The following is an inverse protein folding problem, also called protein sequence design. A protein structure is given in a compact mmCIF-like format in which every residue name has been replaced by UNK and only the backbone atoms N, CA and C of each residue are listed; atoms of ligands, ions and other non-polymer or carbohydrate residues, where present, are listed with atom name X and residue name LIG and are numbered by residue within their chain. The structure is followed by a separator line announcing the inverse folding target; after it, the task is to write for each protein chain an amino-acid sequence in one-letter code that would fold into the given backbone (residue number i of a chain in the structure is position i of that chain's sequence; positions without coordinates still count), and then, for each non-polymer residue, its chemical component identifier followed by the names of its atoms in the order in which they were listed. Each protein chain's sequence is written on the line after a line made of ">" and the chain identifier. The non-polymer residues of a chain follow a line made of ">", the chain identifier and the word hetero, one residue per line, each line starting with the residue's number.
data_IF_017995779537
#
_entry.id   IF_017995779537
#
_cell.length_a   1.000
_cell.length_b   1.000
_cell.length_c   1.000
_cell.angle_alpha   90.00
_cell.angle_beta   90.00
_cell.angle_gamma   90.00
#
_symmetry.space_group_name_H-M   'P 1'
#
loop_
_entity.id
_entity.type
_entity.pdbx_description
1 polymer ?
#
# COMPACT_ATOMS: atom_id res chain seq x y z
N UNK A 1 -7.36 72.50 -38.17
CA UNK A 1 -6.99 72.12 -36.33
C UNK A 1 -7.13 70.68 -35.77
N UNK A 2 -7.43 69.77 -36.35
CA UNK A 2 -7.77 68.33 -35.71
C UNK A 2 -6.66 67.30 -35.54
N UNK A 3 -5.28 67.49 -36.01
CA UNK A 3 -4.72 66.23 -36.21
C UNK A 3 -4.10 66.24 -34.70
N UNK A 4 -3.98 67.00 -33.73
CA UNK A 4 -3.11 66.62 -32.48
C UNK A 4 -3.98 65.65 -31.85
N UNK A 5 -5.06 65.68 -31.72
CA UNK A 5 -5.63 64.83 -30.87
C UNK A 5 -5.87 63.38 -31.42
N UNK A 6 -5.54 63.00 -33.02
CA UNK A 6 -5.61 61.64 -33.50
C UNK A 6 -4.26 60.78 -32.83
N UNK A 7 -3.40 61.96 -32.95
CA UNK A 7 -1.72 61.13 -32.83
C UNK A 7 -1.51 61.31 -31.77
N UNK A 8 -1.90 61.74 -30.44
CA UNK A 8 -1.95 61.51 -28.76
C UNK A 8 -2.82 60.37 -28.47
N UNK A 9 -4.23 59.55 -29.30
CA UNK A 9 -5.25 58.85 -28.82
C UNK A 9 -4.27 57.49 -29.66
N UNK A 10 -3.56 57.91 -30.62
CA UNK A 10 -2.29 56.55 -31.34
C UNK A 10 -1.38 56.24 -30.27
N UNK A 11 -0.69 56.99 -29.86
CA UNK A 11 0.62 56.90 -28.70
C UNK A 11 0.20 56.74 -27.40
N UNK A 12 -1.11 56.47 -27.49
CA UNK A 12 -1.82 55.79 -26.32
C UNK A 12 -1.83 54.77 -25.98
N UNK A 13 -2.77 53.83 -27.22
CA UNK A 13 -2.75 52.63 -28.45
C UNK A 13 -1.82 52.05 -27.89
N UNK A 14 -0.87 52.24 -28.88
CA UNK A 14 0.44 51.84 -28.84
C UNK A 14 1.06 51.68 -27.61
N UNK A 15 1.30 52.32 -26.47
CA UNK A 15 1.86 52.19 -25.69
C UNK A 15 0.71 51.08 -24.50
N UNK A 16 -0.63 50.95 -24.69
CA UNK A 16 -1.51 50.43 -24.23
C UNK A 16 -0.96 48.93 -24.65
N UNK A 17 -1.00 48.60 -25.80
CA UNK A 17 -0.69 47.68 -26.88
C UNK A 17 1.10 46.96 -26.40
N UNK A 18 1.94 47.69 -25.98
CA UNK A 18 3.26 47.75 -25.76
C UNK A 18 3.03 46.75 -23.82
N UNK A 19 2.18 47.55 -23.15
CA UNK A 19 1.84 47.06 -21.83
C UNK A 19 1.58 45.68 -22.07
N UNK A 20 0.15 45.58 -22.79
CA UNK A 20 -0.11 44.24 -22.58
C UNK A 20 0.92 43.35 -23.46
N UNK A 21 1.43 43.33 -24.15
CA UNK A 21 2.51 42.83 -24.85
C UNK A 21 3.76 42.20 -23.49
N UNK A 22 4.09 43.39 -22.93
CA UNK A 22 4.99 43.31 -21.37
C UNK A 22 4.58 42.31 -20.40
N UNK A 23 3.33 42.77 -20.07
CA UNK A 23 3.12 41.73 -19.21
C UNK A 23 2.58 40.42 -19.49
N UNK A 24 2.24 40.40 -20.89
CA UNK A 24 2.35 38.71 -21.53
C UNK A 24 3.20 37.91 -21.52
N UNK A 25 4.42 38.39 -21.80
CA UNK A 25 6.24 38.02 -21.79
C UNK A 25 6.32 37.53 -20.27
N UNK A 26 6.04 38.63 -19.70
CA UNK A 26 6.40 38.17 -17.93
C UNK A 26 5.36 38.22 -17.22
N UNK A 27 4.31 37.02 -17.80
CA UNK A 27 3.50 36.42 -17.37
C UNK A 27 4.41 34.88 -17.55
N UNK A 28 4.53 34.24 -18.78
CA UNK A 28 5.05 33.41 -19.75
C UNK A 28 6.43 33.27 -19.40
N UNK A 29 7.78 33.98 -19.24
CA UNK A 29 9.03 34.07 -18.66
C UNK A 29 8.45 33.31 -16.91
N UNK A 30 7.54 33.95 -15.88
CA UNK A 30 7.38 33.70 -14.73
C UNK A 30 6.89 32.49 -14.79
N UNK A 31 5.91 31.70 -15.77
CA UNK A 31 5.41 30.62 -15.86
C UNK A 31 6.48 29.75 -16.14
N UNK A 32 7.30 29.80 -17.04
CA UNK A 32 8.45 29.05 -17.81
C UNK A 32 9.55 28.84 -16.62
N UNK A 33 10.16 29.55 -15.42
CA UNK A 33 10.38 29.73 -14.47
C UNK A 33 9.82 29.17 -13.32
N UNK A 34 8.51 28.70 -13.02
CA UNK A 34 8.04 27.73 -12.24
C UNK A 34 7.95 26.67 -12.83
N UNK A 35 8.00 26.28 -14.33
CA UNK A 35 7.93 24.86 -14.75
C UNK A 35 9.18 24.41 -14.79
N UNK A 36 10.37 25.09 -14.76
CA UNK A 36 11.67 24.69 -15.24
C UNK A 36 11.82 24.07 -13.29
N UNK A 37 11.58 24.88 -12.32
CA UNK A 37 11.77 24.84 -10.72
C UNK A 37 10.69 23.13 -10.45
N UNK A 38 10.02 22.96 -10.83
CA UNK A 38 9.25 22.10 -10.66
C UNK A 38 9.49 20.92 -11.24
N UNK A 39 10.24 20.65 -12.25
CA UNK A 39 11.05 20.04 -12.94
C UNK A 39 12.40 19.64 -12.43
N UNK A 40 12.85 20.72 -12.29
CA UNK A 40 14.40 20.05 -11.27
C UNK A 40 13.98 19.54 -9.91
N UNK A 41 12.73 20.18 -9.52
CA UNK A 41 12.25 19.38 -7.41
C UNK A 41 11.65 17.92 -8.29
N UNK A 42 10.91 17.52 -9.12
CA UNK A 42 10.65 16.45 -9.44
C UNK A 42 12.10 14.99 -9.61
N UNK A 43 12.90 15.88 -10.32
CA UNK A 43 14.42 15.20 -10.69
C UNK A 43 15.20 14.92 -9.47
N UNK A 44 15.08 15.82 -8.60
CA UNK A 44 15.68 15.92 -7.42
C UNK A 44 14.79 14.66 -6.48
N UNK A 45 13.55 14.89 -6.25
CA UNK A 45 12.63 13.98 -5.87
C UNK A 45 12.82 12.24 -6.35
N UNK A 46 12.95 12.44 -7.79
CA UNK A 46 13.16 10.76 -7.94
C UNK A 46 14.72 10.38 -7.54
N UNK A 47 15.40 11.30 -7.67
CA UNK A 47 17.19 10.68 -7.04
C UNK A 47 17.13 10.41 -5.83
N UNK A 48 16.52 10.95 -4.73
CA UNK A 48 16.32 11.08 -3.25
C UNK A 48 15.38 9.28 -2.97
N UNK A 49 14.54 9.36 -3.75
CA UNK A 49 13.87 7.95 -3.86
C UNK A 49 14.50 6.75 -4.32
N UNK A 50 15.05 6.90 -5.34
CA UNK A 50 15.73 5.80 -5.81
C UNK A 50 16.66 5.60 -4.74
N UNK A 51 17.19 6.61 -4.79
CA UNK A 51 18.59 5.88 -3.29
C UNK A 51 17.96 5.35 -2.12
N UNK A 52 17.33 6.20 -1.72
CA UNK A 52 16.35 5.52 -0.78
C UNK A 52 16.00 4.24 -0.80
N UNK A 53 15.54 3.73 -1.78
CA UNK A 53 15.05 2.27 -2.32
C UNK A 53 15.97 1.61 -2.50
N UNK A 54 17.23 2.12 -2.95
CA UNK A 54 18.46 0.68 -2.70
C UNK A 54 19.35 0.65 -2.07
N UNK A 55 19.10 1.31 -0.94
CA UNK A 55 19.78 1.71 0.49
C UNK A 55 18.39 0.68 1.24
N UNK A 56 17.60 0.93 1.23
CA UNK A 56 16.59 0.41 2.44
C UNK A 56 16.88 -1.69 1.57
N UNK A 57 16.29 -1.67 0.17
CA UNK A 57 16.77 -2.63 -0.31
C UNK A 57 17.63 -3.84 0.20
N UNK A 58 19.30 -2.95 0.01
CA UNK A 58 20.44 -3.65 0.54
C UNK A 58 20.48 -3.84 1.52
N UNK A 59 19.88 -3.08 2.93
CA UNK A 59 19.75 -2.89 4.38
C UNK A 59 18.75 -3.92 4.62
N UNK A 60 17.35 -4.57 3.96
CA UNK A 60 17.02 -5.63 3.97
C UNK A 60 17.26 -6.79 3.44
N UNK A 61 18.58 -6.73 2.66
CA UNK A 61 19.29 -7.96 2.23
C UNK A 61 20.46 -8.31 3.20
N UNK A 62 20.73 -7.55 3.83
CA UNK A 62 21.86 -7.95 4.52
C UNK A 62 22.10 -7.88 6.06
N UNK A 63 20.77 -7.53 6.83
CA UNK A 63 20.46 -7.54 7.88
C UNK A 63 18.98 -8.42 8.18
N UNK A 64 19.13 -9.12 9.33
CA UNK A 64 18.32 -10.13 10.01
C UNK A 64 17.11 -9.46 10.29
N UNK A 65 15.98 -9.78 9.98
CA UNK A 65 14.77 -9.01 10.01
C UNK A 65 14.15 -9.37 11.87
N UNK A 66 14.44 -8.73 12.27
CA UNK A 66 13.71 -9.09 14.22
C UNK A 66 12.18 -9.24 14.02
N UNK A 67 11.48 -9.46 15.00
CA UNK A 67 10.04 -9.57 15.50
C UNK A 67 9.82 -8.27 15.70
N UNK A 68 10.79 -7.63 16.47
CA UNK A 68 10.49 -5.76 16.84
C UNK A 68 11.72 -5.22 16.58
N UNK A 69 11.63 -3.80 15.88
CA UNK A 69 12.59 -3.29 16.47
C UNK A 69 13.44 -2.85 17.33
N UNK A 70 14.97 -3.16 17.04
CA UNK A 70 15.95 -3.00 18.09
C UNK A 70 16.41 -1.53 18.28
N UNK A 71 16.64 -1.20 19.38
CA UNK A 71 16.99 0.33 19.84
C UNK A 71 18.53 0.90 19.15
N UNK A 72 18.96 -0.57 18.74
CA UNK A 72 20.40 0.09 18.00
C UNK A 72 20.73 -0.04 16.40
N UNK A 73 18.86 0.16 15.88
CA UNK A 73 18.80 0.46 14.82
C UNK A 73 18.45 1.86 14.17
N UNK A 74 18.75 2.56 13.62
CA UNK A 74 18.88 3.86 13.48
C UNK A 74 18.02 4.30 12.76
N UNK A 75 17.07 3.30 11.63
CA UNK A 75 15.44 3.86 11.31
C UNK A 75 14.41 3.20 11.88
N UNK A 76 14.62 2.54 13.07
CA UNK A 76 13.50 1.31 14.17
C UNK A 76 12.22 0.90 12.85
N UNK A 77 12.72 0.79 11.90
CA UNK A 77 12.29 0.16 10.76
C UNK A 77 11.65 -0.82 11.18
N UNK A 78 9.93 -0.88 10.96
CA UNK A 78 8.67 -1.71 11.03
C UNK A 78 8.27 -2.52 10.22
N UNK A 79 7.28 -3.46 10.54
CA UNK A 79 6.83 -4.06 9.12
C UNK A 79 5.75 -4.27 8.91
N UNK A 80 4.77 -3.10 10.45
CA UNK A 80 3.02 -3.43 10.04
C UNK A 80 2.33 -1.58 9.99
N UNK A 81 3.54 -0.76 9.12
CA UNK A 81 2.98 0.10 7.90
C UNK A 81 2.71 1.80 8.87
N UNK A 82 3.54 1.51 10.18
CA UNK A 82 3.89 3.05 10.77
C UNK A 82 5.15 3.42 9.69
N UNK A 83 5.46 4.81 9.40
CA UNK A 83 5.71 5.64 8.61
C UNK A 83 7.03 5.74 9.72
N UNK A 84 8.60 5.60 8.81
CA UNK A 84 9.86 6.20 9.41
C UNK A 84 10.03 6.88 8.14
N UNK A 85 11.14 7.34 8.44
CA UNK A 85 12.46 8.50 8.00
C UNK A 85 13.40 7.69 7.61
N UNK A 86 13.72 7.83 6.79
CA UNK A 86 15.29 6.85 6.25
C UNK A 86 15.84 8.06 5.62
N UNK A 87 15.66 8.92 4.86
CA UNK A 87 16.94 10.11 4.43
C UNK A 87 15.94 11.38 5.02
N UNK A 88 16.19 12.85 5.30
CA UNK A 88 15.54 14.03 5.09
C UNK A 88 14.77 13.94 3.97
N UNK A 89 13.74 14.17 4.26
CA UNK A 89 12.13 14.27 3.22
C UNK A 89 12.06 13.10 2.57
N UNK A 90 12.34 12.01 2.89
CA UNK A 90 12.23 10.84 2.47
C UNK A 90 11.65 9.69 3.59
N UNK A 91 10.26 9.41 3.22
CA UNK A 91 9.57 8.73 4.29
C UNK A 91 9.05 7.40 3.67
N UNK A 92 8.87 6.51 5.05
CA UNK A 92 8.97 4.74 4.42
C UNK A 92 7.90 4.26 5.22
N UNK A 93 7.11 3.40 4.70
CA UNK A 93 6.32 2.37 5.01
C UNK A 93 6.55 1.36 4.67
N UNK A 94 6.01 0.13 5.26
CA UNK A 94 6.16 -1.63 5.40
C UNK A 94 5.30 -1.98 5.78
N UNK A 95 4.99 -3.14 5.21
CA UNK A 95 3.55 -3.98 5.37
C UNK A 95 4.21 -6.09 4.70
N UNK A 96 4.52 -6.57 6.16
CA UNK A 96 4.70 -7.58 5.56
C UNK A 96 3.22 -8.33 5.35
N UNK A 97 3.02 -8.86 4.06
CA UNK A 97 1.85 -9.17 2.70
C UNK A 97 1.55 -10.60 3.68
N UNK A 98 2.57 -11.09 4.71
CA UNK A 98 2.13 -12.45 5.60
C UNK A 98 1.39 -11.95 6.74
N UNK A 99 0.98 -10.44 7.04
CA UNK A 99 0.01 -10.01 7.46
C UNK A 99 -1.23 -10.04 7.66
N UNK A 100 -1.43 -9.95 6.07
CA UNK A 100 -3.00 -9.97 5.27
C UNK A 100 -3.41 -10.98 4.71
N UNK A 101 -4.90 -10.44 4.42
CA UNK A 101 -5.54 -11.60 3.81
C UNK A 101 -5.12 -11.94 2.70
N UNK A 102 -5.11 -12.98 2.20
CA UNK A 102 -4.87 -13.44 0.65
C UNK A 102 -6.64 -13.49 -0.04
N UNK A 103 -6.72 -12.33 -0.46
CA UNK A 103 -8.14 -12.63 -1.41
C UNK A 103 -8.30 -13.36 -2.54
N UNK A 104 -7.19 -14.27 -3.04
CA UNK A 104 -7.36 -14.94 -4.13
C UNK A 104 -7.62 -16.64 -3.61
N UNK A 105 -6.92 -16.72 -2.24
CA UNK A 105 -6.81 -17.73 -2.02
C UNK A 105 -6.95 -17.49 -0.11
N UNK A 106 -8.23 -17.40 -0.05
CA UNK A 106 -8.48 -16.81 2.02
C UNK A 106 -8.88 -18.08 2.60
N UNK A 107 -7.98 -17.92 3.35
CA UNK A 107 -8.55 -18.96 4.74
C UNK A 107 -9.71 -18.45 5.07
N UNK A 108 -10.85 -19.55 4.82
CA UNK A 108 -12.37 -18.99 4.90
C UNK A 108 -12.88 -18.35 6.35
N UNK A 109 -12.29 -19.14 7.26
CA UNK A 109 -12.65 -18.47 8.56
C UNK A 109 -12.24 -17.51 9.30
N UNK A 110 -11.13 -17.03 8.61
CA UNK A 110 -10.51 -15.84 8.86
C UNK A 110 -10.99 -14.61 8.58
N UNK A 111 -11.29 -14.92 7.10
CA UNK A 111 -12.15 -13.88 5.94
C UNK A 111 -13.37 -13.73 6.43
N UNK A 112 -13.98 -14.72 6.99
CA UNK A 112 -15.61 -14.35 7.58
C UNK A 112 -15.42 -13.57 8.91
N UNK A 113 -14.58 -13.91 9.97
CA UNK A 113 -14.38 -13.84 10.96
C UNK A 113 -13.73 -11.96 10.68
N UNK A 114 -13.12 -11.61 9.05
CA UNK A 114 -12.53 -10.09 9.20
C UNK A 114 -14.10 -9.07 8.70
N UNK A 115 -14.71 -9.93 8.34
CA UNK A 115 -16.31 -9.77 7.54
C UNK A 115 -17.57 -9.35 9.08
N UNK A 116 -17.57 -10.27 9.63
CA UNK A 116 -18.20 -10.08 11.26
C UNK A 116 -17.98 -9.01 11.51
N UNK A 117 -16.44 -8.47 11.85
CA UNK A 117 -16.30 -7.68 12.99
C UNK A 117 -15.98 -6.26 12.33
N UNK A 118 -16.11 -6.33 10.65
CA UNK A 118 -16.81 -4.61 10.08
C UNK A 118 -18.01 -5.00 10.36
N UNK A 119 -19.31 -5.54 10.65
CA UNK A 119 -20.48 -5.32 10.58
C UNK A 119 -21.07 -6.25 9.78
N UNK A 120 -21.14 -7.00 8.88
CA UNK A 120 -21.44 -8.00 8.70
C UNK A 120 -22.19 -9.49 9.29
N UNK A 121 -23.21 -9.38 8.75
CA UNK A 121 -24.06 -10.81 9.24
C UNK A 121 -23.26 -12.45 9.38
N UNK A 122 -23.39 -13.00 9.96
CA UNK A 122 -22.28 -14.52 9.49
C UNK A 122 -22.79 -15.10 8.09
N UNK A 123 -24.35 -15.31 7.62
CA UNK A 123 -24.56 -16.44 7.34
C UNK A 123 -24.27 -14.95 5.58
N UNK A 124 -24.07 -14.09 5.29
CA UNK A 124 -24.55 -13.01 4.75
C UNK A 124 -22.56 -12.96 4.28
N UNK A 125 -21.61 -13.56 5.58
CA UNK A 125 -20.31 -13.06 5.30
C UNK A 125 -19.29 -14.19 4.70
N UNK A 126 -20.85 -15.99 5.28
CA UNK A 126 -20.23 -17.24 4.37
C UNK A 126 -20.20 -17.06 3.21
N UNK A 127 -21.95 -16.33 2.57
CA UNK A 127 -22.52 -16.12 1.77
C UNK A 127 -21.68 -15.78 0.25
N UNK A 128 -20.88 -14.72 0.73
CA UNK A 128 -20.31 -13.42 0.23
C UNK A 128 -18.70 -14.22 0.11
N UNK A 129 -18.05 -14.80 1.05
CA UNK A 129 -17.03 -15.85 1.29
C UNK A 129 -16.74 -17.16 -0.62
N UNK A 130 -18.26 -17.61 -0.20
CA UNK A 130 -18.68 -18.53 -1.10
C UNK A 130 -18.78 -17.75 -3.04
N UNK A 131 -19.54 -16.87 -2.59
CA UNK A 131 -19.66 -15.99 -3.61
C UNK A 131 -18.22 -15.71 -4.66
N UNK A 132 -17.77 -14.91 -3.47
CA UNK A 132 -15.93 -14.41 -3.75
C UNK A 132 -14.98 -15.85 -4.50
N UNK A 133 -15.34 -17.15 -4.05
CA UNK A 133 -15.07 -18.10 -4.40
C UNK A 133 -15.19 -18.60 -5.64
N UNK A 134 -16.33 -18.85 -6.24
CA UNK A 134 -16.92 -19.06 -7.02
C UNK A 134 -16.82 -18.26 -8.24
N UNK A 135 -16.36 -16.73 -7.73
CA UNK A 135 -15.85 -15.95 -8.89
C UNK A 135 -14.76 -16.03 -9.41
N UNK A 136 -13.90 -17.05 -8.84
CA UNK A 136 -12.40 -16.89 -9.17
C UNK A 136 -11.83 -18.57 -9.43
N UNK A 137 -12.84 -19.66 -9.14
CA UNK A 137 -12.58 -20.91 -9.14
C UNK A 137 -12.34 -20.73 -11.52
N UNK A 138 -12.46 -22.38 -11.88
CA UNK A 138 -12.35 -22.21 -12.89
C UNK A 138 -13.59 -23.07 -13.71
N UNK A 139 -14.76 -23.43 -12.38
CA UNK A 139 -15.59 -24.20 -12.85
C UNK A 139 -16.72 -23.35 -13.02
N UNK A 140 -18.06 -24.15 -12.95
CA UNK A 140 -19.21 -23.77 -13.17
C UNK A 140 -19.97 -24.15 -12.38
N UNK A 141 -19.76 -24.40 -11.46
CA UNK A 141 -20.72 -25.37 -10.05
C UNK A 141 -20.14 -24.33 -8.57
N UNK A 142 -21.04 -24.51 -8.00
CA UNK A 142 -21.18 -23.79 -6.39
C UNK A 142 -20.47 -24.78 -5.75
N UNK A 143 -20.56 -24.48 -4.29
CA UNK A 143 -20.26 -25.45 -3.45
C UNK A 143 -21.06 -27.17 -3.26
N UNK A 144 -22.35 -26.50 -3.74
CA UNK A 144 -23.36 -27.81 -3.40
C UNK A 144 -23.27 -28.49 -5.25
N UNK A 145 -22.93 -28.53 -6.24
CA UNK A 145 -22.90 -28.72 -7.42
C UNK A 145 -23.54 -28.10 -8.27
N UNK A 146 -24.57 -27.17 -8.05
CA UNK A 146 -25.23 -26.48 -8.75
C UNK A 146 -24.49 -25.50 -9.51
N UNK A 147 -25.19 -25.30 -10.55
CA UNK A 147 -24.93 -23.94 -11.72
C UNK A 147 -24.81 -22.71 -10.73
N UNK A 148 -23.57 -21.94 -10.93
CA UNK A 148 -22.76 -21.19 -10.39
C UNK A 148 -23.80 -19.78 -10.71
N UNK A 149 -24.34 -19.06 -8.98
CA UNK A 149 -24.90 -17.57 -9.43
C UNK A 149 -24.36 -16.51 -10.09
N UNK A 150 -24.57 -16.32 -11.11
CA UNK A 150 -24.21 -14.89 -11.93
C UNK A 150 -24.10 -13.76 -11.44
N UNK A 151 -22.96 -13.22 -10.81
CA UNK A 151 -22.97 -12.34 -9.76
C UNK A 151 -23.15 -10.95 -10.83
N UNK A 152 -24.39 -10.50 -10.37
CA UNK A 152 -24.70 -8.55 -10.89
C UNK A 152 -25.18 -8.97 -12.44
N UNK A 153 -25.67 -10.41 -12.98
CA UNK A 153 -26.14 -10.29 -14.19
C UNK A 153 -24.86 -10.03 -15.08
N UNK A 154 -23.81 -10.68 -14.62
CA UNK A 154 -22.29 -11.16 -15.33
C UNK A 154 -21.74 -11.82 -15.36
N UNK A 155 -21.19 -12.91 -16.18
CA UNK A 155 -20.43 -14.00 -16.59
C UNK A 155 -19.43 -13.80 -15.20
N UNK A 156 -19.16 -14.86 -14.27
CA UNK A 156 -18.49 -14.61 -13.14
C UNK A 156 -17.18 -14.93 -14.18
N UNK A 157 -15.88 -14.28 -13.95
CA UNK A 157 -14.19 -14.03 -14.07
C UNK A 157 -13.73 -15.40 -14.47
N UNK A 158 -14.12 -16.66 -13.21
CA UNK A 158 -13.57 -18.03 -13.56
C UNK A 158 -11.97 -18.00 -14.00
N UNK A 159 -11.60 -17.17 -12.99
CA UNK A 159 -9.97 -16.84 -12.66
C UNK A 159 -9.29 -16.06 -11.20
N UNK A 160 -8.43 -15.84 -11.14
CA UNK A 160 -8.30 -14.84 -9.41
C UNK A 160 -8.29 -13.62 -10.19
N UNK A 161 -8.35 -12.81 -8.77
CA UNK A 161 -8.58 -11.33 -8.98
C UNK A 161 -7.15 -10.51 -9.21
N UNK A 162 -7.37 -9.84 -10.58
CA UNK A 162 -6.84 -9.28 -11.10
C UNK A 162 -6.40 -7.83 -10.31
N UNK A 163 -7.41 -7.05 -9.61
CA UNK A 163 -6.96 -6.40 -8.78
C UNK A 163 -7.94 -5.91 -7.77
N UNK A 164 -7.47 -5.40 -6.61
CA UNK A 164 -8.36 -5.49 -5.32
C UNK A 164 -9.83 -4.51 -5.39
N UNK A 165 -9.85 -3.73 -6.30
CA UNK A 165 -11.32 -3.21 -6.59
C UNK A 165 -11.99 -4.00 -7.46
N UNK A 166 -11.71 -4.79 -8.11
CA UNK A 166 -12.91 -6.41 -8.58
C UNK A 166 -13.73 -6.60 -7.55
N UNK A 167 -13.40 -6.14 -5.89
CA UNK A 167 -14.09 -6.90 -4.55
C UNK A 167 -15.30 -6.06 -4.73
N UNK A 168 -15.55 -4.87 -5.28
CA UNK A 168 -16.64 -3.89 -5.30
C UNK A 168 -18.11 -4.61 -6.21
N UNK A 169 -17.26 -5.08 -7.43
CA UNK A 169 -18.07 -5.64 -8.12
C UNK A 169 -18.95 -6.82 -7.64
N UNK A 170 -18.55 -7.20 -6.27
CA UNK A 170 -19.25 -8.76 -6.02
C UNK A 170 -19.89 -8.34 -4.64
N UNK A 171 -20.31 -6.86 -4.75
CA UNK A 171 -21.73 -6.01 -4.11
C UNK A 171 -21.24 -5.79 -2.33
N UNK A 172 -19.72 -5.91 -2.27
CA UNK A 172 -19.46 -5.96 -0.86
C UNK A 172 -19.57 -4.31 -0.50
N UNK A 173 -20.35 -3.92 0.71
CA UNK A 173 -20.91 -2.20 1.32
C UNK A 173 -20.30 -1.78 1.54
N UNK A 174 -19.60 -0.71 0.75
CA UNK A 174 -18.68 0.50 0.57
C UNK A 174 -18.20 0.51 2.33
N UNK A 175 -18.81 0.41 3.26
CA UNK A 175 -18.11 0.93 4.58
C UNK A 175 -17.38 -0.34 4.98
N UNK A 176 -17.93 -1.53 4.65
CA UNK A 176 -17.15 -2.84 4.55
C UNK A 176 -15.76 -3.03 3.92
N UNK A 177 -15.84 -2.79 2.59
CA UNK A 177 -14.82 -2.31 1.32
C UNK A 177 -13.65 -1.40 2.17
N UNK A 178 -13.91 -0.38 2.60
CA UNK A 178 -12.98 0.26 3.29
C UNK A 178 -12.18 -0.31 4.00
N UNK A 179 -12.60 -1.33 5.32
CA UNK A 179 -12.18 -1.73 6.35
C UNK A 179 -11.05 -3.03 5.47
N UNK A 180 -11.52 -3.95 4.91
CA UNK A 180 -11.42 -4.55 4.04
C UNK A 180 -10.11 -4.58 3.03
N UNK A 181 -9.81 -3.37 2.11
CA UNK A 181 -9.27 -3.42 0.98
C UNK A 181 -7.32 -2.80 1.68
N UNK A 182 -7.23 -2.60 2.63
CA UNK A 182 -6.07 -2.25 3.61
C UNK A 182 -5.54 -3.35 4.29
N UNK A 183 -6.79 -4.39 4.41
CA UNK A 183 -5.93 -5.88 4.81
C UNK A 183 -6.37 -6.98 4.06
N UNK A 184 -6.55 -6.46 3.04
CA UNK A 184 -5.86 -7.86 2.08
C UNK A 184 -4.96 -7.89 1.05
N UNK A 185 -4.38 -8.99 0.19
CA UNK A 185 -3.13 -8.96 -0.54
C UNK A 185 -3.81 -9.62 -1.74
N UNK A 186 -3.40 -9.59 -2.84
CA UNK A 186 -3.89 -10.27 -3.75
C UNK A 186 -1.97 -11.23 -4.13
N UNK A 187 -1.37 -11.08 -3.33
CA UNK A 187 0.05 -12.52 -3.34
C UNK A 187 0.07 -13.02 -2.71
N UNK A 188 -0.02 -14.62 -3.12
CA UNK A 188 0.26 -15.49 -2.60
C UNK A 188 0.70 -15.76 -1.19
N UNK A 189 0.13 -16.14 -0.04
CA UNK A 189 0.94 -16.38 0.97
C UNK A 189 0.77 -18.19 1.80
N UNK A 190 1.51 -18.86 2.01
CA UNK A 190 1.52 -19.81 3.61
C UNK A 190 1.22 -20.11 4.48
N UNK A 191 1.67 -18.56 5.17
CA UNK A 191 1.35 -18.60 6.74
C UNK A 191 0.69 -17.19 6.79
N UNK A 192 0.33 -16.83 7.87
CA UNK A 192 -0.08 -15.55 8.90
C UNK A 192 0.71 -15.41 9.46
N UNK A 193 0.83 -13.85 9.33
CA UNK A 193 2.12 -13.05 10.70
C UNK A 193 1.32 -12.13 11.25
N UNK A 194 0.32 -12.50 12.53
CA UNK A 194 -0.19 -11.92 13.56
C UNK A 194 0.53 -10.67 14.22
N UNK A 195 2.13 -10.67 14.19
CA UNK A 195 2.55 -9.71 14.79
C UNK A 195 2.65 -8.74 13.86
N UNK A 196 2.49 -8.17 12.65
CA UNK A 196 2.70 -7.54 12.04
C UNK A 196 1.20 -7.10 11.07
N UNK A 197 -0.04 -7.72 11.06
CA UNK A 197 -1.12 -7.24 11.11
C UNK A 197 -1.73 -6.09 12.09
N UNK A 198 -2.82 -5.91 11.05
CA UNK A 198 -3.56 -4.18 11.51
C UNK A 198 -3.98 -4.52 12.56
N UNK A 199 -4.44 -3.41 13.34
CA UNK A 199 -5.41 -3.67 14.66
C UNK A 199 -6.73 -4.37 14.63
N UNK A 200 -7.16 -4.01 13.07
CA UNK A 200 -8.37 -4.10 13.12
C UNK A 200 -8.64 -5.75 12.66
N UNK A 201 -7.70 -6.13 11.92
CA UNK A 201 -7.39 -7.57 11.81
C UNK A 201 -7.14 -8.45 12.54
N UNK A 202 -6.40 -7.90 13.67
CA UNK A 202 -6.31 -8.45 14.61
C UNK A 202 -7.64 -8.79 15.92
N UNK A 203 -8.52 -7.64 15.56
CA UNK A 203 -9.45 -7.43 16.96
C UNK A 203 -10.58 -8.28 16.10
N UNK A 204 -10.55 -8.28 14.99
CA UNK A 204 -11.39 -9.61 14.16
C UNK A 204 -11.79 -10.95 14.59
N UNK A 205 -9.77 -11.04 13.91
CA UNK A 205 -9.27 -12.80 14.45
C UNK A 205 -9.37 -13.51 15.71
N UNK A 206 -9.17 -11.93 17.05
CA UNK A 206 -8.26 -12.72 18.08
C UNK A 206 -9.23 -12.04 19.22
N UNK A 207 -9.89 -11.01 18.91
CA UNK A 207 -10.81 -9.84 19.34
C UNK A 207 -9.60 -8.73 20.20
N UNK A 208 -10.25 -7.69 20.59
CA UNK A 208 -9.96 -6.41 20.95
C UNK A 208 -8.56 -6.74 22.46
N UNK A 209 -8.79 -7.63 23.12
CA UNK A 209 -7.65 -7.31 24.37
C UNK A 209 -6.61 -8.68 23.94
N UNK A 210 -6.28 -9.28 22.87
CA UNK A 210 -5.46 -9.82 22.13
C UNK A 210 -4.76 -8.77 21.12
N UNK A 211 -5.48 -7.86 20.46
CA UNK A 211 -5.38 -7.35 19.72
C UNK A 211 -4.43 -6.01 20.29
N UNK A 212 -4.26 -5.57 21.87
CA UNK A 212 -4.16 -4.40 22.07
C UNK A 212 -2.76 -5.21 22.43
N UNK A 213 -2.98 -6.27 23.23
CA UNK A 213 -1.10 -7.03 23.44
C UNK A 213 -0.38 -6.98 22.66
N UNK A 214 -0.99 -7.60 21.36
CA UNK A 214 0.24 -7.89 20.64
C UNK A 214 0.67 -6.00 19.54
N UNK A 215 -0.38 -5.32 19.98
CA UNK A 215 0.24 -3.62 19.65
C UNK A 215 0.87 -3.04 20.66
N UNK A 216 1.01 -4.09 21.78
CA UNK A 216 1.91 -3.16 23.06
C UNK A 216 3.51 -3.68 22.67
N UNK A 217 3.45 -5.34 22.34
CA UNK A 217 4.56 -5.59 22.11
C UNK A 217 5.27 -5.58 20.88
N UNK A 218 4.65 -4.75 20.29
CA UNK A 218 5.71 -4.11 19.17
C UNK A 218 6.48 -3.20 19.35
N UNK A 219 6.56 -2.52 20.61
CA UNK A 219 7.13 -1.31 21.07
C UNK A 219 8.17 -1.96 22.32
N UNK A 220 8.37 -2.90 22.73
CA UNK A 220 9.04 -4.09 23.67
C UNK A 220 10.01 -4.36 22.94
N UNK A 221 11.45 -3.48 22.70
CA UNK A 221 12.22 -4.45 22.14
C UNK A 221 12.99 -5.72 22.51
N UNK A 222 12.12 -5.93 23.70
CA UNK A 222 12.55 -7.98 24.40
C UNK A 222 11.78 -8.59 23.86
N UNK A 223 10.62 -8.32 23.12
CA UNK A 223 9.79 -9.56 23.01
C UNK A 223 10.18 -10.45 22.51
N UNK A 224 10.59 -11.49 22.56
CA UNK A 224 10.65 -13.16 22.68
C UNK A 224 9.43 -13.82 22.22
N UNK A 225 9.46 -14.91 21.46
CA UNK A 225 8.49 -16.18 20.49
C UNK A 225 7.95 -16.45 22.03
N UNK A 226 8.55 -16.40 23.05
CA UNK A 226 7.90 -17.23 24.88
C UNK A 226 7.27 -15.87 25.03
N UNK A 227 7.61 -14.56 25.14
CA UNK A 227 7.27 -13.96 25.68
C UNK A 227 5.79 -13.33 24.91
N UNK A 228 5.78 -13.52 23.54
CA UNK A 228 4.54 -13.64 22.60
C UNK A 228 3.54 -14.09 22.98
N UNK A 229 3.96 -16.09 22.91
CA UNK A 229 2.92 -16.78 23.31
C UNK A 229 2.22 -16.62 24.50
N UNK A 230 3.06 -16.60 25.48
CA UNK A 230 2.44 -16.43 26.80
C UNK A 230 1.07 -14.79 27.24
N UNK A 231 1.70 -13.78 26.58
CA UNK A 231 0.90 -12.92 26.48
C UNK A 231 -0.23 -12.56 25.70
N UNK A 232 -0.53 -13.51 24.34
CA UNK A 232 -1.52 -13.69 23.49
C UNK A 232 -2.07 -14.80 23.55
N UNK A 233 -1.35 -15.71 23.85
CA UNK A 233 -2.15 -17.44 23.84
C UNK A 233 -2.14 -18.00 22.11
N UNK A 234 -1.61 -17.40 21.32
CA UNK A 234 -1.35 -17.60 19.97
C UNK A 234 0.20 -18.20 19.78
N UNK A 235 0.20 -19.46 19.18
CA UNK A 235 1.06 -20.46 19.21
C UNK A 235 1.28 -20.25 17.46
N UNK A 236 2.99 -20.85 17.06
CA UNK A 236 3.12 -21.00 15.64
C UNK A 236 2.89 -22.25 15.50
N UNK A 237 2.34 -22.14 13.62
CA UNK A 237 1.73 -23.64 13.50
C UNK A 237 1.94 -23.60 12.42
N UNK A 238 1.79 -24.40 11.36
CA UNK A 238 2.04 -24.18 10.07
C UNK A 238 1.53 -23.20 9.03
N UNK A 239 0.15 -22.59 10.15
CA UNK A 239 -0.54 -21.53 9.37
C UNK A 239 -0.13 -20.36 10.00
N UNK A 240 0.51 -20.02 11.24
CA UNK A 240 0.56 -18.66 11.66
C UNK A 240 2.02 -18.82 12.01
N UNK A 241 2.84 -17.76 11.63
CA UNK A 241 4.38 -17.78 11.79
C UNK A 241 4.70 -15.93 12.03
N UNK A 242 5.55 -15.99 13.54
CA UNK A 242 5.41 -14.45 13.87
C UNK A 242 6.53 -13.98 13.52
N UNK A 243 7.45 -14.27 12.81
CA UNK A 243 8.76 -13.13 12.21
C UNK A 243 8.46 -12.74 10.65
N UNK A 244 9.19 -11.18 10.52
CA UNK A 244 8.18 -10.85 9.28
C UNK A 244 9.04 -11.45 8.07
N UNK A 245 7.75 -11.79 6.90
CA UNK A 245 7.97 -12.58 5.63
C UNK A 245 9.58 -12.17 5.14
N UNK A 246 10.06 -13.00 3.78
CA UNK A 246 10.89 -11.50 2.95
C UNK A 246 9.63 -11.32 1.86
N UNK A 247 8.53 -11.39 2.05
CA UNK A 247 7.54 -10.79 0.85
C UNK A 247 7.13 -9.62 1.34
N UNK A 248 7.26 -8.41 1.10
CA UNK A 248 6.64 -6.72 1.58
C UNK A 248 6.04 -5.78 0.74
N UNK A 249 5.45 -5.12 1.02
CA UNK A 249 5.11 -3.80 0.42
C UNK A 249 5.51 -2.97 1.01
N UNK A 250 6.32 -2.19 -0.46
CA UNK A 250 7.05 -1.03 0.69
C UNK A 250 7.02 0.34 -0.05
N UNK A 251 6.02 1.51 0.59
CA UNK A 251 5.63 2.56 0.06
C UNK A 251 6.82 3.44 0.40
N UNK A 252 7.07 4.27 -0.35
CA UNK A 252 8.55 5.58 -0.17
C UNK A 252 7.58 6.40 -0.65
N UNK A 253 8.01 7.51 0.23
CA UNK A 253 6.98 8.92 -0.64
C UNK A 253 8.87 9.99 -0.24
N UNK A 254 9.15 10.77 -1.52
CA UNK A 254 9.84 11.61 -1.49
C UNK A 254 9.41 12.90 -1.45
N UNK A 255 9.75 14.00 -1.20
CA UNK A 255 9.55 15.69 -1.02
C UNK A 255 10.49 16.50 -0.90
N UNK A 256 10.78 17.17 -2.48
CA UNK A 256 11.23 18.05 -2.64
C UNK A 256 10.81 19.12 -2.83
N UNK A 257 10.86 20.29 -2.22
CA UNK A 257 9.92 21.82 -2.43
C UNK A 257 8.00 21.55 -2.44
N UNK A 258 7.74 22.29 -3.50
CA UNK A 258 6.29 21.69 -3.62
C UNK A 258 6.12 20.06 -4.14
N UNK A 259 6.79 19.72 -4.81
CA UNK A 259 7.31 18.44 -5.44
C UNK A 259 6.68 17.47 -4.39
N UNK A 260 5.90 15.94 -3.96
CA UNK A 260 5.50 14.78 -3.61
C UNK A 260 5.78 13.51 -4.30
N UNK A 261 6.36 12.71 -4.22
CA UNK A 261 6.61 11.22 -5.28
C UNK A 261 6.07 10.28 -3.99
N UNK A 262 5.18 9.52 -4.77
CA UNK A 262 5.17 7.98 -3.61
C UNK A 262 4.96 6.98 -4.94
N UNK A 263 5.63 5.96 -4.11
CA UNK A 263 6.05 4.83 -4.89
C UNK A 263 5.61 3.39 -3.90
N UNK A 264 4.62 2.45 -4.87
CA UNK A 264 4.10 1.54 -4.01
C UNK A 264 4.79 0.37 -4.61
N UNK A 265 5.58 -0.39 -3.90
CA UNK A 265 6.56 -1.94 -4.56
C UNK A 265 6.09 -2.72 -3.75
N UNK A 266 5.77 -4.04 -4.14
CA UNK A 266 5.30 -5.22 -3.74
C UNK A 266 6.56 -5.99 -4.18
N UNK A 267 7.96 -6.56 -3.59
CA UNK A 267 8.74 -6.98 -3.81
C UNK A 267 9.15 -8.63 -2.86
N UNK A 268 9.94 -9.55 -3.34
CA UNK A 268 10.07 -10.74 -2.83
C UNK A 268 11.71 -10.89 -2.56
N UNK A 269 12.02 -10.64 -1.53
CA UNK A 269 13.74 -10.26 -0.85
C UNK A 269 14.30 -12.05 -0.70
N UNK A 270 15.73 -12.31 -1.31
CA UNK A 270 16.26 -13.82 -1.40
C UNK A 270 16.98 -13.49 -1.01
N UNK A 271 17.62 -13.07 0.25
CA UNK A 271 18.71 -13.22 1.19
C UNK A 271 19.77 -14.00 0.96
N UNK A 272 19.56 -15.09 0.22
CA UNK A 272 20.38 -16.28 0.25
C UNK A 272 20.74 -16.90 -1.27
N UNK A 273 20.36 -15.99 -2.17
CA UNK A 273 20.34 -15.75 -3.86
C UNK A 273 21.38 -16.51 -3.89
N UNK A 274 21.91 -16.92 -5.00
CA UNK A 274 23.19 -17.53 -5.48
C UNK A 274 23.26 -16.71 -7.05
N UNK A 275 24.60 -16.48 -7.93
CA UNK A 275 24.10 -16.67 -9.63
C UNK A 275 23.81 -17.73 -9.80
N UNK A 276 22.80 -17.75 -10.95
CA UNK A 276 22.02 -16.08 -11.41
C UNK A 276 20.96 -15.94 -10.93
N UNK A 277 20.43 -16.31 -9.61
CA UNK A 277 19.37 -15.90 -8.75
C UNK A 277 18.96 -14.36 -8.76
N UNK A 278 18.35 -13.42 -9.05
CA UNK A 278 18.02 -12.01 -8.51
C UNK A 278 17.97 -11.73 -6.93
N UNK A 279 18.78 -11.53 -6.33
CA UNK A 279 18.29 -11.54 -4.63
C UNK A 279 17.12 -10.69 -4.44
N UNK A 280 16.48 -10.44 -5.32
CA UNK A 280 14.59 -9.49 -4.95
C UNK A 280 13.74 -10.02 -6.41
N UNK A 281 12.85 -10.31 -6.22
CA UNK A 281 11.95 -10.30 -7.13
C UNK A 281 10.96 -8.95 -7.03
N UNK A 282 10.82 -7.89 -8.29
CA UNK A 282 9.67 -7.43 -7.85
C UNK A 282 8.48 -8.00 -8.18
N UNK A 283 7.53 -7.92 -7.52
CA UNK A 283 5.79 -8.70 -7.95
C UNK A 283 4.82 -7.57 -8.45
N UNK A 284 5.27 -6.25 -7.83
CA UNK A 284 4.29 -4.95 -8.43
C UNK A 284 4.69 -3.97 -8.16
N UNK A 285 4.74 -2.91 -9.28
CA UNK A 285 4.98 -1.53 -9.13
C UNK A 285 3.84 -0.45 -9.42
N UNK A 286 3.92 0.60 -8.83
CA UNK A 286 3.17 1.28 -8.92
C UNK A 286 3.75 2.89 -8.47
N UNK A 287 4.55 3.31 -9.95
CA UNK A 287 5.07 4.69 -9.48
C UNK A 287 3.99 5.85 -9.83
#
# INVERSE_FOLDING_TARGET
>A
MYQKGIALIQILLFSAILTIVALYFSGVAKNQVGISQLTSDRAEALVLLHGARQKLFFDLLTNQKSLVPQDNDPYQWNFFGDSFELAPGVTVQMYDLASRINIRYPERARLIAFLKHSGMDEQAASNWVSDLLDYQDTDIIDDFGRPERLLFGKTNRNGPLSDKSEIQKLGLEQQIAKKLLPNITLFRRSSFNPMNASPELLAALYGQRVSSKIIELRRLSTTTKDSFKRQTGIEESDGVFIFPSHNLQIIISSRVGEVRLKHNWTVKFDPYASVPSSPYTPIYIKE
#
